data_IF_375144815358
#
_entry.id   IF_375144815358
#
_cell.length_a   1.000
_cell.length_b   1.000
_cell.length_c   1.000
_cell.angle_alpha   90.00
_cell.angle_beta   90.00
_cell.angle_gamma   90.00
#
_symmetry.space_group_name_H-M   'P 1'
#
loop_
_entity.id
_entity.type
_entity.pdbx_description
1 polymer ?
#
# COMPACT_ATOMS: atom_id res chain seq x y z
N UNK A 1 -3.64 -6.03 -11.67
CA UNK A 1 -2.12 -5.90 -11.84
C UNK A 1 -1.46 -7.04 -10.76
N UNK A 2 -0.13 -6.69 -10.07
CA UNK A 2 0.39 -7.88 -9.54
C UNK A 2 0.51 -7.37 -7.89
N UNK A 3 -0.05 -8.12 -6.86
CA UNK A 3 0.21 -7.95 -5.62
C UNK A 3 1.18 -8.81 -4.68
N UNK A 4 2.01 -8.26 -3.79
CA UNK A 4 2.98 -8.87 -3.21
C UNK A 4 2.63 -8.64 -1.73
N UNK A 5 2.41 -9.70 -0.64
CA UNK A 5 1.89 -9.31 0.92
C UNK A 5 3.06 -10.15 1.98
N UNK A 6 3.41 -9.35 2.55
CA UNK A 6 3.99 -10.30 3.60
C UNK A 6 3.52 -9.28 4.83
N UNK A 7 3.26 -10.73 6.15
CA UNK A 7 2.65 -10.87 7.22
C UNK A 7 3.63 -9.84 7.87
N UNK A 8 4.70 -10.01 7.87
CA UNK A 8 6.34 -9.28 8.53
C UNK A 8 6.37 -7.98 7.83
N UNK A 9 7.26 -7.38 8.41
CA UNK A 9 7.12 -5.86 7.95
C UNK A 9 8.59 -5.92 6.77
N UNK A 10 8.36 -5.91 5.81
CA UNK A 10 8.88 -6.08 4.63
C UNK A 10 9.55 -5.02 3.65
N UNK A 11 10.75 -4.86 3.50
CA UNK A 11 10.74 -3.94 2.08
C UNK A 11 10.97 -4.29 1.17
N UNK A 12 9.98 -4.71 0.07
CA UNK A 12 9.63 -4.81 -1.22
C UNK A 12 10.51 -3.81 -2.42
N UNK A 13 10.77 -2.79 -1.73
CA UNK A 13 11.36 -1.83 -2.68
C UNK A 13 12.69 -1.91 -2.25
N UNK A 14 13.62 -1.79 -3.99
CA UNK A 14 15.13 -2.01 -4.40
C UNK A 14 15.25 -0.36 -3.79
N UNK A 15 16.24 0.06 -2.56
CA UNK A 15 16.69 1.35 -2.48
C UNK A 15 18.17 1.39 -3.09
N UNK A 16 18.88 1.65 -3.89
CA UNK A 16 20.00 2.21 -4.54
C UNK A 16 21.15 2.30 -3.88
N UNK A 17 21.24 3.40 -2.73
CA UNK A 17 21.93 4.14 -1.98
C UNK A 17 22.13 2.96 -0.95
N UNK A 18 21.33 2.17 -0.28
CA UNK A 18 21.39 1.19 0.92
C UNK A 18 21.79 -0.14 0.11
N UNK A 19 22.12 -0.47 -1.38
CA UNK A 19 21.99 -1.78 -1.88
C UNK A 19 24.21 -1.36 -1.91
N UNK A 20 24.10 0.65 -2.62
CA UNK A 20 25.66 0.77 -2.73
C UNK A 20 26.42 1.07 -1.54
N UNK A 21 27.52 0.26 -1.27
CA UNK A 21 28.35 0.37 0.02
C UNK A 21 28.86 2.15 0.11
N UNK A 22 29.21 1.86 -1.39
CA UNK A 22 30.40 2.88 -1.59
C UNK A 22 29.91 4.68 -1.68
N UNK A 23 28.28 4.61 -1.74
CA UNK A 23 27.42 5.63 -1.48
C UNK A 23 27.98 6.42 -0.07
N UNK A 24 27.97 7.84 -0.09
CA UNK A 24 28.17 8.42 0.87
C UNK A 24 26.91 8.42 2.04
N UNK A 25 25.99 8.69 1.32
CA UNK A 25 24.69 8.48 2.35
C UNK A 25 24.33 6.99 2.82
N UNK A 26 24.92 6.03 2.49
CA UNK A 26 24.54 4.43 2.56
C UNK A 26 24.30 4.26 3.95
N UNK A 27 24.96 4.31 4.80
CA UNK A 27 25.12 4.83 6.70
C UNK A 27 23.67 4.79 6.95
N UNK A 28 23.49 6.21 6.56
CA UNK A 28 22.50 7.22 7.16
C UNK A 28 20.95 6.45 6.51
N UNK A 29 20.81 6.39 5.24
CA UNK A 29 19.50 5.46 4.73
C UNK A 29 19.07 3.55 5.11
N UNK A 30 20.66 3.13 5.51
CA UNK A 30 20.40 1.75 5.96
C UNK A 30 19.75 2.04 7.86
N UNK A 31 20.81 3.30 8.74
CA UNK A 31 20.17 3.38 9.34
C UNK A 31 18.52 3.89 9.54
N UNK A 32 18.26 4.64 8.56
CA UNK A 32 16.56 5.09 8.47
C UNK A 32 15.54 3.75 8.07
N UNK A 33 16.00 3.21 7.21
CA UNK A 33 15.35 1.75 7.15
C UNK A 33 15.25 0.94 8.08
N UNK A 34 16.52 0.84 9.25
CA UNK A 34 15.86 -0.01 10.23
C UNK A 34 15.24 0.82 11.44
N UNK A 35 15.35 1.87 11.55
CA UNK A 35 14.36 2.61 13.00
C UNK A 35 13.21 2.59 12.17
N UNK A 36 12.81 2.73 10.87
CA UNK A 36 11.42 2.50 10.35
C UNK A 36 10.62 2.06 11.55
N UNK A 37 9.35 3.04 11.79
CA UNK A 37 8.52 2.26 12.83
C UNK A 37 7.49 1.26 12.26
N UNK A 38 7.36 0.29 12.55
CA UNK A 38 6.65 -1.10 12.17
C UNK A 38 5.74 -0.75 13.26
N UNK A 39 4.97 -0.02 12.64
CA UNK A 39 3.28 0.39 13.06
C UNK A 39 2.39 0.44 11.42
N UNK A 40 1.43 -0.06 11.46
CA UNK A 40 0.11 -0.43 10.84
C UNK A 40 1.14 -0.74 9.48
N UNK A 41 0.30 -0.62 8.20
CA UNK A 41 0.33 -1.03 6.84
C UNK A 41 1.81 -0.29 6.17
N UNK A 42 2.70 -1.15 5.62
CA UNK A 42 3.69 -0.44 4.76
C UNK A 42 3.68 -0.78 3.11
N UNK A 43 2.37 -0.33 2.65
CA UNK A 43 2.59 -0.31 1.49
C UNK A 43 2.87 0.68 0.44
N UNK A 44 3.02 0.48 -0.62
CA UNK A 44 3.94 1.06 -1.88
C UNK A 44 3.33 0.65 -3.01
N UNK A 45 2.95 1.63 -4.10
CA UNK A 45 2.87 1.55 -5.77
C UNK A 45 3.87 1.76 -6.81
N UNK A 46 4.23 0.41 -7.18
CA UNK A 46 5.39 0.50 -8.15
C UNK A 46 4.81 0.46 -9.50
N UNK A 47 5.57 0.96 -10.34
CA UNK A 47 5.05 1.65 -12.09
C UNK A 47 6.25 1.84 -12.13
N UNK A 48 6.73 0.37 -13.37
CA UNK A 48 8.24 0.10 -14.09
C UNK A 48 7.99 0.97 -15.81
N UNK A 49 8.73 0.65 -16.40
CA UNK A 49 8.92 0.94 -17.47
C UNK A 49 8.32 -0.05 -18.68
N UNK A 50 8.02 -1.31 -18.06
CA UNK A 50 6.54 -1.89 -18.62
C UNK A 50 5.35 -1.23 -18.26
N UNK A 51 5.06 -1.06 -17.46
CA UNK A 51 3.46 -0.47 -17.40
C UNK A 51 3.55 0.65 -18.72
N UNK A 52 4.70 1.66 -18.75
CA UNK A 52 4.35 2.35 -20.26
C UNK A 52 5.86 3.02 -20.18
N UNK A 53 6.11 3.13 -21.66
CA UNK A 53 7.64 3.84 -22.05
C UNK A 53 7.19 5.20 -21.68
N UNK A 54 6.23 6.09 -21.59
CA UNK A 54 6.15 7.65 -21.11
C UNK A 54 5.93 7.43 -19.50
N UNK A 55 7.05 8.57 -18.90
CA UNK A 55 6.71 9.03 -17.52
C UNK A 55 5.49 9.51 -17.22
N UNK A 56 5.03 10.71 -17.98
CA UNK A 56 3.71 10.92 -17.16
C UNK A 56 2.33 9.53 -17.84
N UNK A 57 2.76 8.70 -18.28
CA UNK A 57 1.35 7.74 -18.33
C UNK A 57 1.72 6.90 -16.75
N UNK A 58 3.07 7.07 -16.40
CA UNK A 58 3.48 5.95 -14.84
C UNK A 58 3.42 6.77 -13.71
N UNK A 59 3.49 8.31 -13.87
CA UNK A 59 3.20 8.86 -13.00
C UNK A 59 1.30 8.81 -13.08
N UNK A 60 0.80 9.06 -13.72
CA UNK A 60 -0.68 8.71 -13.87
C UNK A 60 -1.47 7.96 -13.48
N UNK A 61 -1.05 6.38 -13.50
CA UNK A 61 -1.21 5.16 -12.76
C UNK A 61 -1.19 4.78 -12.01
N UNK A 62 0.19 5.21 -11.22
CA UNK A 62 0.92 5.27 -10.14
C UNK A 62 -0.43 6.10 -9.18
N UNK A 63 -0.88 7.40 -9.37
CA UNK A 63 -1.62 8.39 -8.58
C UNK A 63 -2.97 7.51 -8.39
N UNK A 64 -3.03 6.75 -9.87
CA UNK A 64 -4.76 6.43 -9.78
C UNK A 64 -4.60 5.27 -9.01
N UNK A 65 -3.92 4.06 -8.94
CA UNK A 65 -3.71 3.34 -8.18
C UNK A 65 -3.70 3.65 -6.80
N UNK A 66 -2.82 4.68 -6.25
CA UNK A 66 -2.92 4.86 -5.01
C UNK A 66 -4.19 5.56 -4.45
N UNK A 67 -4.86 6.41 -5.29
CA UNK A 67 -6.05 7.01 -5.38
C UNK A 67 -7.35 5.77 -5.01
N UNK A 68 -7.32 4.99 -5.59
CA UNK A 68 -7.82 3.84 -5.27
C UNK A 68 -7.74 3.15 -4.06
N UNK A 69 -6.59 2.64 -3.84
CA UNK A 69 -6.12 1.84 -2.74
C UNK A 69 -6.77 2.62 -1.20
N UNK A 70 -5.84 4.10 -1.28
CA UNK A 70 -6.73 5.14 -0.43
C UNK A 70 -8.17 5.01 -0.29
N UNK A 71 -9.11 5.01 -1.40
CA UNK A 71 -10.37 4.89 -1.12
C UNK A 71 -11.09 3.93 -0.25
N UNK A 72 -10.49 2.70 -0.89
CA UNK A 72 -10.96 1.56 -0.49
C UNK A 72 -11.10 1.68 1.02
N UNK A 73 -9.21 1.60 1.46
CA UNK A 73 -9.11 1.66 2.79
C UNK A 73 -10.05 2.63 3.48
N UNK A 74 -10.32 3.55 3.05
CA UNK A 74 -11.76 4.74 3.40
C UNK A 74 -12.55 4.60 3.70
N UNK A 75 -13.27 3.48 2.47
CA UNK A 75 -14.58 3.09 2.97
C UNK A 75 -14.59 1.95 4.25
N UNK A 76 -12.98 1.45 4.28
CA UNK A 76 -13.20 0.38 5.19
C UNK A 76 -12.78 1.38 6.61
N UNK A 77 -12.78 2.02 6.60
CA UNK A 77 -12.41 2.98 8.23
C UNK A 77 -11.38 2.24 8.56
N UNK A 78 -10.17 2.57 7.70
CA UNK A 78 -9.26 2.32 7.92
C UNK A 78 -8.05 3.57 7.69
N UNK A 79 -7.37 4.37 8.19
CA UNK A 79 -6.51 5.10 7.70
C UNK A 79 -5.55 5.07 6.77
N UNK A 80 -4.60 5.93 6.13
CA UNK A 80 -3.87 5.17 5.26
C UNK A 80 -2.57 4.31 5.61
N UNK A 81 -2.21 4.54 6.65
CA UNK A 81 -1.36 3.65 7.66
C UNK A 81 -1.51 2.63 7.76
N UNK A 82 -2.93 2.15 7.50
CA UNK A 82 -3.42 0.68 7.96
C UNK A 82 -3.92 0.67 9.37
N UNK A 83 -3.75 1.61 10.23
CA UNK A 83 -4.50 2.10 11.52
C UNK A 83 -5.66 2.39 11.30
N UNK A 84 -6.90 1.68 12.39
CA UNK A 84 -8.50 2.17 12.39
C UNK A 84 -8.55 3.35 12.65
N UNK A 85 -9.33 4.03 11.88
CA UNK A 85 -9.82 4.90 12.39
C UNK A 85 -11.45 4.73 13.16
N UNK A 86 -11.00 4.27 14.34
CA UNK A 86 -12.21 4.19 15.20
C UNK A 86 -12.61 5.15 15.94
N UNK A 87 -13.54 5.73 15.61
CA UNK A 87 -14.18 6.80 16.73
C UNK A 87 -14.46 5.52 17.90
N UNK A 88 -14.31 6.29 18.99
CA UNK A 88 -13.77 6.13 20.18
C UNK A 88 -15.03 5.41 21.28
N UNK A 89 -16.27 5.01 20.57
CA UNK A 89 -17.60 4.85 20.75
C UNK A 89 -18.26 4.28 20.14
N UNK A 90 -18.07 3.36 19.14
CA UNK A 90 -18.81 2.76 18.49
C UNK A 90 -18.11 1.09 17.61
N UNK A 91 -18.68 -0.25 17.92
CA UNK A 91 -17.96 -1.11 17.76
C UNK A 91 -18.25 -1.88 16.22
N UNK A 92 -18.91 -0.72 15.73
CA UNK A 92 -19.12 -0.74 14.04
C UNK A 92 -18.85 0.68 13.17
N UNK A 93 -17.69 -0.43 12.49
CA UNK A 93 -17.11 1.01 11.29
C UNK A 93 -18.68 1.79 10.69
N UNK A 94 -18.08 3.19 10.55
CA UNK A 94 -19.08 3.61 9.31
C UNK A 94 -20.12 3.08 8.12
N UNK A 95 -19.37 1.91 7.58
CA UNK A 95 -19.58 1.67 6.87
C UNK A 95 -19.52 -0.30 6.80
N UNK A 96 -20.11 -0.24 8.86
CA UNK A 96 -20.35 -2.12 9.55
C UNK A 96 -19.68 -2.96 9.29
N UNK A 97 -18.47 -2.78 9.20
CA UNK A 97 -17.37 -3.71 9.38
C UNK A 97 -16.91 -3.80 10.96
N UNK A 98 -17.08 -5.01 11.90
CA UNK A 98 -16.78 -5.38 13.00
C UNK A 98 -15.55 -5.15 13.15
N UNK A 99 -15.05 -4.41 14.73
CA UNK A 99 -13.68 -4.04 15.27
C UNK A 99 -13.47 -5.66 15.17
N UNK A 100 -13.83 -6.37 15.74
CA UNK A 100 -13.56 -7.90 16.01
C UNK A 100 -12.86 -8.73 14.49
N UNK A 101 -13.10 -8.09 13.52
CA UNK A 101 -12.00 -8.79 12.58
C UNK A 101 -10.98 -7.99 12.00
N UNK A 102 -10.54 -6.96 12.79
CA UNK A 102 -9.34 -6.09 12.20
C UNK A 102 -8.53 -6.35 14.09
N UNK A 103 -8.99 -7.69 15.11
CA UNK A 103 -8.00 -7.17 16.19
C UNK A 103 -8.03 -5.60 16.75
N UNK A 104 -7.22 -5.66 18.10
CA UNK A 104 -7.14 -4.65 18.70
C UNK A 104 -6.34 -3.74 17.89
N UNK A 105 -5.22 -3.95 17.07
CA UNK A 105 -4.09 -3.20 16.08
C UNK A 105 -4.39 -2.83 14.50
N UNK A 106 -5.84 -3.60 13.70
CA UNK A 106 -5.43 -2.65 12.77
C UNK A 106 -4.69 -3.61 11.88
N UNK A 107 -4.83 -2.98 10.15
CA UNK A 107 -3.73 -3.89 8.96
C UNK A 107 -2.40 -3.61 9.52
N UNK A 108 -1.57 -4.58 9.44
CA UNK A 108 0.22 -4.85 9.82
C UNK A 108 0.34 -5.48 8.51
N UNK A 109 1.57 -5.07 8.24
CA UNK A 109 2.95 -6.10 7.14
C UNK A 109 2.93 -5.33 6.22
N UNK A 110 3.42 -5.70 5.22
CA UNK A 110 3.81 -4.80 4.02
C UNK A 110 2.98 -5.64 2.81
N UNK A 111 2.95 -4.43 1.80
CA UNK A 111 1.90 -4.82 0.59
C UNK A 111 2.49 -3.88 -0.04
N UNK A 112 2.54 -4.93 -1.41
CA UNK A 112 3.85 -4.31 -2.91
C UNK A 112 2.62 -4.35 -3.83
N UNK A 113 1.80 -2.96 -4.51
CA UNK A 113 1.07 -2.92 -5.87
C UNK A 113 2.11 -2.85 -6.64
N UNK A 114 2.32 -3.89 -7.78
CA UNK A 114 3.04 -3.36 -9.22
C UNK A 114 1.61 -3.66 -9.97
N UNK A 115 1.97 -2.04 -10.61
CA UNK A 115 1.24 -1.43 -12.28
C UNK A 115 1.57 -2.36 -13.67
N UNK A 116 0.69 -3.63 -14.07
CA UNK A 116 0.78 -3.57 -15.71
C UNK A 116 0.99 -2.68 -16.33
N UNK A 117 0.98 -3.13 -17.98
CA UNK A 117 0.73 -2.19 -19.01
C UNK A 117 -1.04 -2.54 -19.13
N UNK A 118 -1.93 -2.86 -18.22
CA UNK A 118 -3.40 -3.21 -18.79
C UNK A 118 -3.88 -2.31 -17.62
N UNK A 119 -3.10 -1.88 -16.44
CA UNK A 119 -3.23 -0.62 -15.90
C UNK A 119 -3.58 1.04 -16.45
N UNK A 120 -2.88 0.75 -17.63
CA UNK A 120 -3.13 1.78 -18.39
C UNK A 120 -4.37 2.20 -19.42
N UNK A 121 -4.86 1.51 -19.95
CA UNK A 121 -5.92 1.57 -20.63
C UNK A 121 -7.03 0.93 -19.51
N UNK A 122 -7.14 0.36 -18.76
CA UNK A 122 -8.46 -0.02 -17.59
C UNK A 122 -9.03 1.45 -17.05
N UNK A 123 -10.83 0.69 -16.82
CA UNK A 123 -11.22 2.16 -16.33
C UNK A 123 -11.03 1.91 -14.66
N UNK A 124 -11.74 3.38 -14.07
CA UNK A 124 -10.90 3.23 -13.07
C UNK A 124 -11.39 2.87 -11.72
N UNK A 125 -12.82 2.49 -11.94
CA UNK A 125 -14.08 1.17 -11.77
C UNK A 125 -13.25 0.03 -11.53
N UNK A 126 -12.86 -0.32 -13.06
CA UNK A 126 -12.04 -1.64 -12.66
C UNK A 126 -11.09 -1.51 -12.06
N UNK A 127 -10.23 -0.91 -11.76
CA UNK A 127 -9.01 -0.34 -10.96
C UNK A 127 -9.43 -0.59 -9.69
N UNK A 128 -10.77 -0.19 -9.17
CA UNK A 128 -10.88 0.07 -8.21
C UNK A 128 -11.75 -0.98 -7.34
N UNK A 129 -12.48 -2.06 -7.88
CA UNK A 129 -12.99 -3.05 -7.73
C UNK A 129 -11.75 -3.98 -7.83
N UNK A 130 -11.22 -4.35 -8.41
CA UNK A 130 -9.80 -5.19 -8.31
C UNK A 130 -8.98 -4.73 -6.83
N UNK A 131 -8.76 -3.26 -6.33
CA UNK A 131 -8.56 -3.08 -5.49
C UNK A 131 -8.59 -3.31 -4.39
N UNK A 132 -10.59 -3.49 -4.19
CA UNK A 132 -11.20 -3.45 -2.89
C UNK A 132 -11.06 -4.84 -2.68
N UNK A 133 -11.19 -5.76 -3.92
CA UNK A 133 -10.96 -7.41 -3.64
C UNK A 133 -9.88 -7.67 -2.91
N UNK A 134 -8.69 -7.15 -3.30
CA UNK A 134 -6.78 -7.00 -2.42
C UNK A 134 -6.98 -6.26 -1.10
N UNK A 135 -7.85 -5.43 -0.54
CA UNK A 135 -8.34 -4.60 1.00
C UNK A 135 -8.65 -6.12 1.29
N UNK A 136 -10.33 -6.92 1.09
CA UNK A 136 -10.91 -7.71 1.67
C UNK A 136 -10.04 -8.61 2.17
N UNK A 137 -8.88 -9.40 1.31
CA UNK A 137 -8.34 -10.77 1.01
C UNK A 137 -7.22 -9.67 2.33
N UNK A 138 -7.05 -8.87 2.36
CA UNK A 138 -5.98 -8.33 3.60
C UNK A 138 -6.81 -8.11 4.52
N UNK A 139 -8.08 -8.18 4.94
CA UNK A 139 -8.88 -8.69 6.10
C UNK A 139 -9.69 -9.50 6.47
N UNK A 140 -8.62 -10.54 5.69
CA UNK A 140 -9.38 -11.89 5.84
C UNK A 140 -8.54 -12.82 6.94
#
# INVERSE_FOLDING_TARGET
FTCNYAKDYKTFIHHRLVEDKDHPLHFVQKRILRERKEEGLWWHVTVTAQTSRAKVVRSWVRRRMQNAFIAELRERDIAQDGKLVADKTSDIGKHGIEKKRLGTMGLTGSVKLQAGSLAVTAKYEEIRAEIGGVVDALLQ
#
